data_IF_342944833522
#
_entry.id   IF_342944833522
#
_cell.length_a   1.000
_cell.length_b   1.000
_cell.length_c   1.000
_cell.angle_alpha   90.00
_cell.angle_beta   90.00
_cell.angle_gamma   90.00
#
_symmetry.space_group_name_H-M   'P 1'
#
loop_
_entity.id
_entity.type
_entity.pdbx_description
1 polymer ?
#
# COMPACT_ATOMS: atom_id res chain seq x y z
N UNK A 1 -21.78 0.84 0.26
CA UNK A 1 -20.81 -0.24 0.25
C UNK A 1 -19.91 0.26 -0.62
N UNK A 2 -18.90 0.64 -0.64
CA UNK A 2 -17.42 1.07 -1.17
C UNK A 2 -16.76 -0.03 -1.17
N UNK A 3 -16.87 -1.13 -2.20
CA UNK A 3 -16.36 -2.06 -2.44
C UNK A 3 -14.50 -2.02 -3.25
N UNK A 4 -13.57 -1.37 -1.70
CA UNK A 4 -12.40 -1.08 -1.82
C UNK A 4 -11.66 -2.04 -3.08
N UNK A 5 -11.58 -1.77 -4.17
CA UNK A 5 -10.58 -2.83 -4.96
C UNK A 5 -9.71 -3.14 -4.40
N UNK A 6 -8.72 -4.18 -4.11
CA UNK A 6 -7.59 -4.59 -3.40
C UNK A 6 -6.54 -5.28 -4.36
N UNK A 7 -5.55 -4.72 -4.42
CA UNK A 7 -4.46 -5.12 -5.09
C UNK A 7 -4.00 -6.06 -4.27
N UNK A 8 -3.84 -7.58 -4.85
CA UNK A 8 -3.73 -8.49 -4.30
C UNK A 8 -2.17 -9.14 -4.50
N UNK A 9 -1.17 -9.15 -3.47
CA UNK A 9 0.29 -9.94 -3.97
C UNK A 9 0.52 -11.17 -2.65
N UNK A 10 1.35 -12.08 -3.53
CA UNK A 10 1.55 -13.36 -2.35
C UNK A 10 2.93 -13.06 -2.49
N UNK A 11 3.42 -13.51 -1.01
CA UNK A 11 4.71 -13.21 -0.54
C UNK A 11 5.65 -14.52 -1.14
N UNK A 12 6.31 -14.51 -2.07
CA UNK A 12 7.02 -15.35 -2.61
C UNK A 12 8.11 -16.09 -1.79
N UNK A 13 8.45 -15.07 -0.77
CA UNK A 13 9.35 -16.01 0.50
C UNK A 13 9.44 -15.40 1.95
N UNK A 14 9.66 -15.77 2.81
CA UNK A 14 9.53 -14.71 4.12
C UNK A 14 10.44 -14.09 4.52
N UNK A 15 10.08 -12.76 4.57
CA UNK A 15 11.05 -11.23 4.25
C UNK A 15 10.13 -10.33 4.94
N UNK A 16 10.91 -9.13 5.12
CA UNK A 16 10.40 -7.63 5.40
C UNK A 16 10.50 -6.93 4.09
N UNK A 17 8.87 -6.68 3.40
CA UNK A 17 9.48 -6.29 2.24
C UNK A 17 9.39 -4.69 2.39
N UNK A 18 9.98 -4.03 1.60
CA UNK A 18 9.77 -2.69 0.75
C UNK A 18 8.67 -2.27 -0.19
N UNK A 19 8.15 -1.15 0.23
CA UNK A 19 6.79 -0.50 0.03
C UNK A 19 7.47 0.70 -0.87
N UNK A 20 7.35 0.78 -2.20
CA UNK A 20 7.57 2.06 -2.56
C UNK A 20 6.54 2.62 -3.42
N UNK A 21 5.58 3.84 -3.29
CA UNK A 21 4.57 4.39 -3.09
C UNK A 21 4.68 5.85 -4.06
N UNK A 22 4.02 5.56 -5.22
CA UNK A 22 4.48 6.50 -6.07
C UNK A 22 3.45 7.20 -6.46
N UNK A 23 3.16 8.55 -6.52
CA UNK A 23 1.82 9.19 -7.02
C UNK A 23 1.87 10.37 -7.82
N UNK A 24 1.43 9.75 -9.53
CA UNK A 24 0.67 11.24 -10.18
C UNK A 24 -0.05 12.03 -10.17
N UNK A 25 -0.37 12.78 -9.41
CA UNK A 25 -0.90 14.41 -9.26
C UNK A 25 -1.26 14.20 -10.91
N UNK A 26 -2.46 14.36 -11.68
CA UNK A 26 -3.05 14.57 -12.78
C UNK A 26 -3.87 16.21 -12.21
N UNK A 27 -2.47 17.16 -12.33
CA UNK A 27 -3.37 18.52 -12.18
C UNK A 27 -4.80 18.86 -11.55
N UNK A 28 -4.64 18.61 -9.91
CA UNK A 28 -5.54 19.19 -8.80
C UNK A 28 -4.90 20.82 -8.74
N UNK A 29 -5.85 21.43 -10.08
CA UNK A 29 -6.25 23.42 -9.92
C UNK A 29 -5.74 23.95 -8.60
N UNK A 30 -6.21 23.36 -7.35
CA UNK A 30 -6.25 24.11 -6.08
C UNK A 30 -4.87 23.84 -5.03
N UNK A 31 -4.05 24.94 -4.92
CA UNK A 31 -2.80 24.80 -4.10
C UNK A 31 -3.42 24.01 -2.43
N UNK A 32 -4.82 24.29 -2.23
CA UNK A 32 -5.68 23.32 -1.01
C UNK A 32 -5.99 21.98 -1.05
N UNK A 33 -6.04 21.73 -2.32
CA UNK A 33 -6.61 20.07 -2.03
C UNK A 33 -5.15 19.30 -2.72
N UNK A 34 -3.80 19.85 -2.16
CA UNK A 34 -2.68 18.79 -2.72
C UNK A 34 -2.22 17.78 -1.59
N UNK A 35 -3.26 17.19 -1.04
CA UNK A 35 -3.14 16.63 -0.37
C UNK A 35 -3.72 14.62 -1.11
N UNK A 36 -3.68 14.48 -2.80
CA UNK A 36 -4.75 13.79 -3.46
C UNK A 36 -4.65 12.37 -3.22
N UNK A 37 -3.22 11.98 -2.33
CA UNK A 37 -3.24 10.58 -1.23
C UNK A 37 -3.82 10.98 0.14
N UNK A 38 -5.00 10.35 0.52
CA UNK A 38 -5.30 10.69 1.75
C UNK A 38 -5.20 9.23 2.81
N UNK A 39 -4.73 8.76 2.38
CA UNK A 39 -4.50 7.10 3.15
C UNK A 39 -4.48 5.83 2.24
N UNK A 40 -3.22 4.81 2.47
CA UNK A 40 -3.54 3.91 1.47
C UNK A 40 -3.02 2.86 2.90
N UNK A 41 -3.69 2.04 3.29
CA UNK A 41 -3.30 0.57 4.16
C UNK A 41 -2.48 -0.65 3.41
N UNK A 42 -1.99 -1.29 3.91
CA UNK A 42 -1.11 -2.38 3.45
C UNK A 42 -1.38 -3.18 4.39
N UNK A 43 -2.24 -4.33 4.21
CA UNK A 43 -2.44 -5.16 5.13
C UNK A 43 -2.14 -6.68 4.78
N UNK A 44 -1.80 -7.62 5.82
CA UNK A 44 -1.39 -8.72 5.88
C UNK A 44 -2.48 -9.34 6.37
N UNK A 45 -2.78 -10.66 5.66
CA UNK A 45 -3.82 -12.04 5.68
C UNK A 45 -4.64 -12.56 4.46
N UNK A 46 -5.41 -13.30 4.47
CA UNK A 46 -6.56 -13.81 4.16
C UNK A 46 -7.41 -12.34 4.19
N UNK A 47 -8.21 -12.84 2.99
CA UNK A 47 -9.56 -11.92 2.86
C UNK A 47 -10.07 -11.51 4.06
N UNK A 48 -10.52 -10.69 5.00
CA UNK A 48 -11.88 -10.27 5.83
C UNK A 48 -11.21 -10.72 6.97
N UNK A 49 -9.94 -11.31 7.25
CA UNK A 49 -8.97 -11.22 8.35
C UNK A 49 -7.60 -10.46 8.38
N UNK A 50 -7.46 -9.88 7.41
CA UNK A 50 -6.30 -9.00 6.63
C UNK A 50 -6.21 -8.13 8.42
N UNK A 51 -4.83 -8.04 8.77
CA UNK A 51 -4.10 -7.09 9.95
C UNK A 51 -3.54 -5.51 9.06
N UNK A 52 -3.89 -4.61 9.19
CA UNK A 52 -3.70 -3.44 9.11
C UNK A 52 -1.94 -3.91 9.00
N UNK A 53 -1.05 -3.38 8.64
CA UNK A 53 0.30 -3.26 9.63
C UNK A 53 1.40 -2.07 9.19
N UNK A 54 0.70 -1.46 7.89
CA UNK A 54 1.49 -0.01 7.35
C UNK A 54 0.33 0.78 6.95
N UNK A 55 0.12 2.51 7.54
CA UNK A 55 -0.26 3.33 6.68
C UNK A 55 0.18 4.26 6.19
N UNK A 56 0.09 4.70 4.98
CA UNK A 56 0.76 5.48 4.24
C UNK A 56 -0.66 6.50 3.34
N UNK A 57 -0.16 7.47 3.98
CA UNK A 57 -0.31 9.32 3.51
C UNK A 57 0.22 9.79 2.55
N UNK A 58 1.48 9.59 2.72
CA UNK A 58 2.24 10.42 1.34
C UNK A 58 3.22 9.78 0.54
N UNK A 59 3.50 9.91 -0.94
CA UNK A 59 4.88 9.16 -1.76
C UNK A 59 5.98 9.18 -0.92
N UNK A 60 6.23 7.72 -1.16
CA UNK A 60 7.70 7.74 -0.66
C UNK A 60 8.44 5.84 -0.28
N UNK A 61 9.03 5.66 0.22
CA UNK A 61 9.87 4.61 0.13
C UNK A 61 9.46 4.12 2.10
N UNK A 62 8.54 2.70 1.95
CA UNK A 62 8.16 2.53 3.30
C UNK A 62 8.78 0.57 3.99
N UNK A 63 9.64 0.50 4.74
CA UNK A 63 9.68 -1.18 5.30
C UNK A 63 8.47 -1.50 5.75
N UNK A 64 7.87 -2.87 5.57
CA UNK A 64 6.57 -3.38 6.38
C UNK A 64 7.97 -2.89 7.86
N UNK A 65 6.51 -2.71 9.22
CA UNK A 65 7.11 -3.30 10.21
C UNK A 65 6.72 -4.59 11.12
N UNK A 66 6.37 -5.24 10.01
CA UNK A 66 6.64 -7.20 10.60
C UNK A 66 7.50 -7.67 8.95
N UNK A 67 7.72 -8.69 9.75
CA UNK A 67 8.06 -9.66 8.52
C UNK A 67 6.79 -10.73 8.00
N UNK A 68 6.54 -10.84 6.40
CA UNK A 68 5.69 -11.18 5.95
C UNK A 68 6.52 -12.86 5.90
N UNK A 69 5.40 -13.92 6.21
CA UNK A 69 5.63 -15.22 6.07
C UNK A 69 5.81 -15.63 4.55
N UNK A 70 6.09 -16.83 3.86
CA UNK A 70 6.22 -17.27 2.30
C UNK A 70 4.81 -17.89 2.19
N UNK A 71 4.42 -17.27 1.31
CA UNK A 71 2.70 -17.63 0.78
C UNK A 71 1.93 -16.47 1.42
N UNK A 72 2.32 -15.71 2.37
CA UNK A 72 1.29 -15.25 3.05
C UNK A 72 0.88 -13.36 2.08
N UNK A 73 -0.37 -13.67 2.12
CA UNK A 73 -0.80 -12.01 1.39
C UNK A 73 -1.43 -10.92 2.42
N UNK A 74 -0.69 -10.23 0.98
CA UNK A 74 -0.99 -8.45 1.61
C UNK A 74 -1.70 -8.05 0.80
N UNK A 75 -2.34 -7.58 1.19
CA UNK A 75 -3.67 -6.41 0.39
C UNK A 75 -3.01 -4.82 0.22
N UNK A 76 -3.91 -4.30 -0.08
CA UNK A 76 -3.68 -2.92 -0.76
C UNK A 76 -5.11 -2.42 -0.17
N UNK A 77 -5.67 -1.46 0.41
CA UNK A 77 -6.53 -1.05 0.61
C UNK A 77 -6.26 0.95 0.46
N UNK A 78 -7.00 1.35 -0.55
CA UNK A 78 -7.17 3.13 -0.83
C UNK A 78 -8.14 3.40 0.17
N UNK A 79 -7.67 4.04 1.42
CA UNK A 79 -8.78 4.39 1.77
C UNK A 79 -10.07 5.81 0.88
N UNK A 80 -9.16 6.28 0.09
CA UNK A 80 -9.67 7.37 -0.41
C UNK A 80 -8.76 7.82 -1.72
N UNK A 81 -8.98 7.47 -2.89
CA UNK A 81 -8.54 8.13 -4.05
C UNK A 81 -9.29 9.06 -4.75
N UNK A 82 -8.60 10.52 -4.34
CA UNK A 82 -9.33 11.64 -5.15
C UNK A 82 -8.95 11.89 -6.10
N UNK A 83 -9.17 11.63 -7.30
CA UNK A 83 -8.71 11.36 -8.81
C UNK A 83 -7.41 10.65 -9.19
N UNK A 84 -6.84 10.64 -8.39
CA UNK A 84 -5.35 10.38 -7.93
C UNK A 84 -4.43 9.06 -8.45
N UNK A 85 -4.07 9.30 -9.22
CA UNK A 85 -3.43 7.66 -9.47
C UNK A 85 -2.07 7.41 -9.08
N UNK A 86 -2.10 6.25 -7.93
CA UNK A 86 -1.10 6.16 -6.91
C UNK A 86 -0.42 4.60 -7.37
N UNK A 87 0.54 4.51 -8.05
CA UNK A 87 1.52 3.49 -8.07
C UNK A 87 2.58 2.45 -7.50
N UNK A 88 2.62 1.35 -6.50
CA UNK A 88 2.74 0.96 -5.43
C UNK A 88 3.77 -0.21 -6.04
N UNK A 89 5.12 -0.37 -5.83
CA UNK A 89 6.09 -1.47 -5.55
C UNK A 89 6.20 -2.06 -4.49
N UNK A 90 6.26 -3.41 -4.71
CA UNK A 90 6.33 -4.61 -3.69
C UNK A 90 7.89 -5.24 -3.72
N UNK A 91 8.64 -4.07 -2.85
CA UNK A 91 10.14 -4.95 -3.15
C UNK A 91 10.53 -6.17 -2.26
N UNK A 92 10.95 -7.21 -2.32
CA UNK A 92 11.02 -8.38 -1.52
C UNK A 92 12.68 -9.08 -0.99
N UNK A 93 13.60 -8.41 -0.62
CA UNK A 93 14.89 -8.10 0.21
C UNK A 93 14.67 -9.40 0.55
N UNK A 94 15.86 -9.58 0.62
CA UNK A 94 16.20 -10.87 1.85
C UNK A 94 16.31 -10.22 2.90
N UNK A 95 16.13 -11.44 4.63
CA UNK A 95 16.55 -10.93 5.98
C UNK A 95 17.88 -10.68 5.70
N UNK A 96 18.60 -9.85 5.89
CA UNK A 96 19.48 -9.31 6.67
C UNK A 96 19.67 -10.23 7.88
#
# INVERSE_FOLDING_TARGET
MTESFHGMARARKASRPTITVTSTETELKSPLESFGLRAIDFAIGEPDLERVVLHVSKPGTFTFPANVQAGERISVRPLELAGTTVTFTIAWDDPK
#
